data_IF_051970063886
#
_entry.id   IF_051970063886
#
_cell.length_a   1.000
_cell.length_b   1.000
_cell.length_c   1.000
_cell.angle_alpha   90.00
_cell.angle_beta   90.00
_cell.angle_gamma   90.00
#
_symmetry.space_group_name_H-M   'P 1'
#
loop_
_entity.id
_entity.type
_entity.pdbx_description
1 polymer ?
#
# COMPACT_ATOMS: atom_id res chain seq x y z
N UNK A 1 -14.54 -4.09 15.71
CA UNK A 1 -12.92 -4.42 16.06
C UNK A 1 -12.35 -4.01 14.82
N UNK A 2 -11.94 -2.95 14.81
CA UNK A 2 -10.92 -2.19 13.18
C UNK A 2 -9.70 -3.25 12.96
N UNK A 3 -10.00 -3.95 12.23
CA UNK A 3 -8.69 -4.85 12.07
C UNK A 3 -7.73 -3.89 10.78
N UNK A 4 -6.70 -3.22 11.16
CA UNK A 4 -5.65 -2.84 10.73
C UNK A 4 -4.73 -3.97 10.19
N UNK A 5 -4.63 -4.02 9.03
CA UNK A 5 -3.42 -4.74 8.42
C UNK A 5 -2.42 -3.81 7.97
N UNK A 6 -1.19 -3.93 8.11
CA UNK A 6 0.37 -3.23 7.38
C UNK A 6 0.76 -4.80 6.69
N UNK A 7 0.70 -3.96 5.23
CA UNK A 7 1.46 -4.98 4.10
C UNK A 7 2.39 -3.84 3.44
N UNK A 8 3.79 -4.30 4.02
CA UNK A 8 5.42 -3.32 3.60
C UNK A 8 5.48 -4.41 2.33
N UNK A 9 5.53 -3.57 1.32
CA UNK A 9 6.03 -4.10 -0.23
C UNK A 9 7.08 -3.24 -0.57
N UNK A 10 7.97 -4.07 -0.83
CA UNK A 10 9.42 -3.66 -1.35
C UNK A 10 9.40 -3.59 -3.02
N UNK A 11 9.23 -2.65 -3.80
CA UNK A 11 9.23 -2.16 -5.53
C UNK A 11 10.04 -1.23 -5.61
N UNK A 12 10.39 -1.22 -6.91
CA UNK A 12 11.45 -0.35 -7.86
C UNK A 12 10.92 1.36 -7.20
N UNK A 13 11.85 2.17 -7.00
CA UNK A 13 11.15 3.95 -6.68
C UNK A 13 10.39 4.15 -7.81
N UNK A 14 10.60 3.87 -9.25
CA UNK A 14 9.90 4.19 -10.25
C UNK A 14 8.60 3.78 -10.32
N UNK A 15 8.56 2.10 -10.00
CA UNK A 15 6.85 1.97 -9.57
C UNK A 15 5.89 2.00 -8.70
N UNK A 16 7.07 2.52 -7.58
CA UNK A 16 6.60 2.80 -6.17
C UNK A 16 5.95 4.24 -6.78
N UNK A 17 6.62 5.43 -7.53
CA UNK A 17 6.08 6.58 -7.42
C UNK A 17 4.53 6.58 -8.44
N UNK A 18 4.43 5.56 -8.95
CA UNK A 18 3.54 5.15 -9.93
C UNK A 18 2.06 4.50 -9.20
N UNK A 19 2.55 3.71 -8.06
CA UNK A 19 1.52 2.87 -6.96
C UNK A 19 0.95 3.60 -6.13
N UNK A 20 1.72 4.38 -5.36
CA UNK A 20 1.23 5.44 -4.50
C UNK A 20 0.19 5.69 -4.80
N UNK A 21 -0.29 7.06 -5.89
CA UNK A 21 -1.41 7.44 -6.01
C UNK A 21 -2.48 6.65 -5.92
N UNK A 22 -2.15 5.47 -6.85
CA UNK A 22 -3.26 4.63 -6.72
C UNK A 22 -3.86 3.80 -5.77
N UNK A 23 -2.97 3.61 -4.89
CA UNK A 23 -3.18 2.99 -3.62
C UNK A 23 -4.00 4.39 -2.81
N UNK A 24 -3.87 5.07 -2.62
CA UNK A 24 -4.57 6.70 -2.28
C UNK A 24 -5.70 6.71 -2.90
N UNK A 25 -6.29 6.52 -4.49
CA UNK A 25 -7.26 6.42 -4.84
C UNK A 25 -8.25 5.59 -4.52
N UNK A 26 -7.67 4.30 -4.06
CA UNK A 26 -8.43 3.30 -3.80
C UNK A 26 -8.91 3.66 -2.36
N UNK A 27 -8.69 4.56 -1.10
CA UNK A 27 -8.70 4.38 -0.27
C UNK A 27 -7.65 3.87 1.01
N UNK A 28 -6.41 3.45 0.43
CA UNK A 28 -5.46 3.43 1.53
C UNK A 28 -4.66 4.13 1.97
N UNK A 29 -4.13 3.76 2.87
CA UNK A 29 -3.15 4.62 3.65
C UNK A 29 -1.54 4.14 3.39
N UNK A 30 -0.92 5.04 2.60
CA UNK A 30 0.57 4.64 2.42
C UNK A 30 1.25 5.01 3.06
N UNK A 31 2.46 4.43 3.85
CA UNK A 31 3.66 5.19 4.25
C UNK A 31 5.01 4.83 3.77
N UNK A 32 5.48 5.69 2.93
CA UNK A 32 7.03 5.83 2.59
C UNK A 32 8.27 4.89 3.97
N UNK A 33 8.71 3.75 4.38
CA UNK A 33 9.23 3.64 5.54
C UNK A 33 10.60 3.84 4.89
N UNK A 34 11.31 3.93 3.68
CA UNK A 34 12.73 4.37 3.66
C UNK A 34 12.94 3.42 2.34
N UNK A 35 13.59 4.81 1.39
CA UNK A 35 14.48 4.33 0.72
C UNK A 35 15.88 3.76 0.74
N UNK A 36 15.36 2.09 0.31
CA UNK A 36 16.50 1.31 0.87
C UNK A 36 17.66 1.23 0.23
N UNK A 37 17.97 1.31 -0.91
CA UNK A 37 18.82 1.97 -2.54
C UNK A 37 18.16 2.65 -3.53
N UNK A 38 19.00 3.22 -4.06
CA UNK A 38 18.75 3.79 -5.17
C UNK A 38 17.74 3.80 -6.16
N UNK A 39 17.33 2.33 -6.44
CA UNK A 39 16.94 1.70 -7.29
C UNK A 39 14.87 1.32 -6.85
N UNK A 40 15.68 0.52 -5.01
CA UNK A 40 14.02 0.38 -4.38
C UNK A 40 13.98 0.85 -3.41
N UNK A 41 12.34 0.73 -2.77
CA UNK A 41 11.50 1.67 -1.80
C UNK A 41 10.96 0.51 -1.41
N UNK A 42 10.75 0.01 0.11
CA UNK A 42 9.70 0.07 0.47
C UNK A 42 8.47 1.00 0.84
N UNK A 43 7.29 0.26 0.48
CA UNK A 43 5.85 1.02 1.05
C UNK A 43 5.01 -0.29 1.83
N UNK A 44 4.69 0.79 3.27
CA UNK A 44 3.84 0.55 3.41
C UNK A 44 2.69 0.63 3.73
N UNK A 45 1.55 -0.23 3.22
CA UNK A 45 0.24 0.30 2.54
C UNK A 45 -0.53 -0.08 4.56
N UNK A 46 -1.52 0.87 4.86
CA UNK A 46 -2.24 0.35 5.76
C UNK A 46 -3.62 0.45 5.19
N UNK A 47 -4.50 -1.07 5.77
CA UNK A 47 -5.63 -1.79 5.03
C UNK A 47 -6.30 -1.56 6.31
N UNK A 48 -7.19 -0.41 6.83
CA UNK A 48 -8.19 -0.50 8.08
C UNK A 48 -9.61 -1.01 8.14
N UNK A 49 -9.47 -1.24 6.83
CA UNK A 49 -10.93 -2.15 6.48
C UNK A 49 -10.73 -2.84 5.38
N UNK A 50 -10.75 -4.27 5.89
CA UNK A 50 -10.92 -5.81 5.04
C UNK A 50 -11.89 -6.38 4.76
N UNK A 51 -13.09 -5.81 5.47
CA UNK A 51 -14.28 -6.06 5.13
C UNK A 51 -14.96 -5.67 3.70
N UNK A 52 -13.86 -4.52 3.29
CA UNK A 52 -14.59 -3.95 1.77
C UNK A 52 -14.25 -4.70 0.52
N UNK A 53 -12.81 -5.55 0.63
CA UNK A 53 -11.49 -5.76 -0.46
C UNK A 53 -12.11 -7.54 -0.75
N UNK A 54 -12.68 -7.85 0.27
CA UNK A 54 -12.78 -9.54 0.30
C UNK A 54 -14.24 -9.64 -0.46
N UNK A 55 -15.16 -8.99 -0.89
CA UNK A 55 -16.56 -9.30 -0.98
C UNK A 55 -16.94 -8.77 -2.11
N UNK A 56 -16.46 -8.82 -3.34
CA UNK A 56 -17.63 -8.35 -4.48
C UNK A 56 -17.29 -9.45 -5.93
N UNK A 57 -17.35 -10.53 -5.27
CA UNK A 57 -17.68 -11.82 -6.29
C UNK A 57 -19.29 -11.81 -6.40
N UNK A 58 -19.83 -10.49 -7.20
CA UNK A 58 -21.30 -11.13 -7.90
C UNK A 58 -21.54 -11.73 -9.35
#
# INVERSE_FOLDING_TARGET
>A
MTYEQNIAIDIPADEATSLLPLLQQGGFTTQPIQRRDLDWQTIVVVIRDLGEIAGREE
#
